data_IF_945536879921
#
_entry.id   IF_945536879921
#
_cell.length_a   1.000
_cell.length_b   1.000
_cell.length_c   1.000
_cell.angle_alpha   90.00
_cell.angle_beta   90.00
_cell.angle_gamma   90.00
#
_symmetry.space_group_name_H-M   'P 1'
#
loop_
_entity.id
_entity.type
_entity.pdbx_description
1 polymer ?
#
# COMPACT_ATOMS: atom_id res chain seq x y z
N UNK A 1 13.69 -6.86 17.19
CA UNK A 1 13.42 -5.61 17.24
C UNK A 1 14.58 -5.59 17.74
N UNK A 2 15.71 -4.57 17.30
CA UNK A 2 16.68 -3.80 17.89
C UNK A 2 16.88 -2.43 18.38
N UNK A 3 16.22 -1.64 17.85
CA UNK A 3 15.39 -0.28 18.71
C UNK A 3 14.70 -0.07 19.22
N UNK A 4 13.64 -0.32 19.15
CA UNK A 4 12.37 0.22 19.62
C UNK A 4 11.49 -0.79 20.75
N UNK A 5 11.05 -0.48 21.55
CA UNK A 5 10.73 -1.18 23.31
C UNK A 5 9.31 -1.64 22.32
N UNK A 6 9.12 -3.29 22.68
CA UNK A 6 7.81 -4.14 22.41
C UNK A 6 6.74 -3.26 23.04
N UNK A 7 6.88 -2.45 24.07
CA UNK A 7 5.51 -2.17 24.73
C UNK A 7 5.36 -0.62 24.35
N UNK A 8 6.34 -0.07 24.07
CA UNK A 8 5.79 1.29 22.99
C UNK A 8 5.23 1.13 21.77
N UNK A 9 5.55 -0.16 20.85
CA UNK A 9 4.77 -0.34 19.72
C UNK A 9 3.56 -1.43 19.56
N UNK A 10 2.96 -2.04 20.72
CA UNK A 10 2.15 -2.31 21.82
C UNK A 10 0.48 -1.14 21.43
N UNK A 11 1.69 -0.16 22.29
CA UNK A 11 0.73 1.13 22.40
C UNK A 11 0.52 1.36 21.30
N UNK A 12 1.09 1.99 20.33
CA UNK A 12 0.37 2.69 18.92
C UNK A 12 0.12 1.64 18.32
N UNK A 13 0.23 0.96 18.74
CA UNK A 13 -0.92 -0.36 17.54
C UNK A 13 -2.39 -0.34 18.11
N UNK A 14 -2.46 0.22 19.66
CA UNK A 14 -4.07 0.36 19.97
C UNK A 14 -4.58 1.52 19.50
N UNK A 15 -3.40 2.52 18.89
CA UNK A 15 -3.94 3.84 18.22
C UNK A 15 -4.45 4.00 16.93
N UNK A 16 -4.37 2.91 16.32
CA UNK A 16 -3.99 2.70 14.93
C UNK A 16 -5.50 3.36 14.31
N UNK A 17 -5.16 4.33 13.49
CA UNK A 17 -6.68 4.92 12.98
C UNK A 17 -7.40 4.63 12.14
N UNK A 18 -7.03 3.21 11.44
CA UNK A 18 -7.53 2.56 10.92
C UNK A 18 -8.68 1.71 11.23
N UNK A 19 -8.56 1.16 12.62
CA UNK A 19 -9.49 0.71 13.67
C UNK A 19 -10.59 1.50 14.18
N UNK A 20 -9.86 2.59 14.77
CA UNK A 20 -10.25 3.28 14.94
C UNK A 20 -11.78 3.70 14.18
N UNK A 21 -11.35 4.29 13.19
CA UNK A 21 -12.29 4.90 11.84
C UNK A 21 -13.37 4.10 11.50
N UNK A 22 -12.82 2.64 11.78
CA UNK A 22 -13.93 1.28 11.09
C UNK A 22 -14.93 1.17 12.48
N UNK A 23 -14.35 0.95 13.41
CA UNK A 23 -15.24 1.09 14.23
C UNK A 23 -16.58 2.67 14.73
N UNK A 24 -15.85 3.84 14.23
CA UNK A 24 -16.83 4.86 14.16
C UNK A 24 -18.07 4.37 12.76
N UNK A 25 -17.22 4.47 11.80
CA UNK A 25 -18.23 4.04 10.54
C UNK A 25 -19.27 2.41 10.84
N UNK A 26 -18.80 1.29 11.44
CA UNK A 26 -19.82 0.68 12.25
C UNK A 26 -20.81 1.25 13.35
N UNK A 27 -20.72 2.03 13.78
CA UNK A 27 -21.51 2.26 14.63
C UNK A 27 -22.62 3.55 13.89
N UNK A 28 -22.02 4.31 12.75
CA UNK A 28 -22.83 4.97 11.70
C UNK A 28 -23.76 4.23 11.11
N UNK A 29 -23.17 2.43 11.08
CA UNK A 29 -24.10 1.59 10.22
C UNK A 29 -23.51 1.56 8.88
N UNK A 30 -22.63 2.50 8.43
CA UNK A 30 -22.09 2.37 6.76
C UNK A 30 -20.90 1.20 6.93
N UNK A 31 -20.19 0.92 7.52
CA UNK A 31 -19.50 -0.42 7.86
C UNK A 31 -19.83 -1.21 8.20
N UNK A 32 -20.31 -2.18 6.98
CA UNK A 32 -20.52 -3.94 7.46
C UNK A 32 -19.58 -4.82 7.11
N UNK A 33 -19.54 -6.09 7.79
CA UNK A 33 -19.11 -7.14 7.52
C UNK A 33 -19.00 -7.53 5.95
N UNK A 34 -20.48 -7.39 4.83
CA UNK A 34 -20.34 -7.47 3.24
C UNK A 34 -19.63 -6.35 2.37
N UNK A 35 -19.37 -4.93 3.61
CA UNK A 35 -18.80 -3.77 2.17
C UNK A 35 -17.26 -4.00 2.86
N UNK A 36 -16.91 -4.52 4.20
CA UNK A 36 -15.39 -4.64 4.62
C UNK A 36 -14.84 -6.24 4.08
N UNK A 37 -15.49 -6.86 4.03
CA UNK A 37 -14.61 -7.58 2.71
C UNK A 37 -14.74 -7.22 1.35
N UNK A 38 -15.91 -6.35 0.65
CA UNK A 38 -15.86 -6.46 -0.35
C UNK A 38 -14.79 -5.51 -1.19
N UNK A 39 -14.58 -4.34 -0.12
CA UNK A 39 -13.43 -3.17 0.23
C UNK A 39 -11.91 -4.53 0.22
N UNK A 40 -11.77 -5.46 1.15
CA UNK A 40 -10.33 -6.00 1.18
C UNK A 40 -9.93 -6.90 0.10
N UNK A 41 -11.49 -7.51 -0.51
CA UNK A 41 -10.85 -8.23 -1.72
C UNK A 41 -10.30 -7.47 -2.83
N UNK A 42 -10.94 -6.13 -3.20
CA UNK A 42 -10.20 -5.47 -4.19
C UNK A 42 -9.54 -4.72 -4.05
N UNK A 43 -8.87 -4.41 -2.49
CA UNK A 43 -7.42 -3.99 -2.43
C UNK A 43 -6.26 -5.06 -2.37
N UNK A 44 -6.96 -6.53 -2.16
CA UNK A 44 -5.91 -7.54 -2.22
C UNK A 44 -5.58 -7.71 -3.93
N UNK A 45 -7.00 -7.39 -4.42
CA UNK A 45 -6.57 -7.89 -6.11
C UNK A 45 -5.77 -6.69 -6.73
N UNK A 46 -6.01 -5.60 -6.38
CA UNK A 46 -5.13 -4.59 -7.26
C UNK A 46 -3.67 -4.47 -6.60
N UNK A 47 -3.03 -5.01 -5.17
CA UNK A 47 -1.99 -5.20 -4.76
C UNK A 47 -1.36 -6.82 -6.02
N UNK A 48 -1.83 -7.83 -5.82
CA UNK A 48 -1.43 -8.33 -6.98
C UNK A 48 -1.40 -8.19 -8.13
N UNK A 49 -2.21 -7.55 -9.03
CA UNK A 49 -2.11 -6.80 -10.09
C UNK A 49 -0.93 -6.18 -10.35
N UNK A 50 -0.23 -5.00 -9.23
CA UNK A 50 0.59 -4.66 -9.32
C UNK A 50 1.51 -5.13 -9.40
N UNK A 51 1.92 -6.13 -8.74
CA UNK A 51 2.70 -7.17 -7.99
C UNK A 51 3.20 -8.30 -9.79
N UNK A 52 1.97 -8.73 -10.23
CA UNK A 52 2.14 -9.16 -11.17
C UNK A 52 2.77 -8.66 -12.44
N UNK A 53 2.37 -7.17 -12.30
CA UNK A 53 2.42 -6.78 -13.56
C UNK A 53 4.51 -6.06 -13.08
N UNK A 54 5.33 -5.66 -12.26
CA UNK A 54 6.09 -5.30 -11.62
C UNK A 54 7.04 -6.73 -11.72
N UNK A 55 6.61 -7.88 -11.27
CA UNK A 55 7.33 -9.21 -11.94
C UNK A 55 7.82 -9.17 -13.47
N UNK A 56 6.75 -9.23 -14.15
CA UNK A 56 6.99 -9.30 -15.50
C UNK A 56 7.63 -8.20 -16.47
N UNK A 57 7.88 -7.16 -15.73
CA UNK A 57 8.58 -5.81 -16.24
C UNK A 57 9.79 -6.71 -16.92
N UNK A 58 10.42 -6.25 -18.07
CA UNK A 58 12.04 -6.53 -18.18
C UNK A 58 12.92 -6.01 -16.99
N UNK A 59 13.97 -6.95 -16.78
CA UNK A 59 15.36 -6.20 -16.42
C UNK A 59 15.64 -4.92 -17.12
N UNK A 60 16.06 -3.99 -16.56
CA UNK A 60 16.26 -2.58 -16.64
C UNK A 60 17.64 -3.08 -17.95
N UNK A 61 17.88 -2.06 -18.96
CA UNK A 61 19.16 -2.62 -19.62
C UNK A 61 20.25 -1.83 -18.98
N UNK A 62 21.50 -2.20 -19.49
CA UNK A 62 22.91 -1.21 -19.01
C UNK A 62 22.64 0.30 -19.78
N UNK A 63 21.92 0.26 -20.67
CA UNK A 63 21.39 2.08 -21.48
C UNK A 63 20.58 2.86 -20.37
N UNK A 64 19.52 2.20 -19.53
CA UNK A 64 19.14 2.42 -18.41
C UNK A 64 19.72 3.48 -17.56
N UNK A 65 20.68 3.35 -17.31
CA UNK A 65 21.58 3.49 -16.43
C UNK A 65 21.52 5.17 -16.72
N UNK A 66 22.14 5.44 -17.72
CA UNK A 66 22.45 6.84 -17.95
C UNK A 66 21.12 7.69 -18.49
N UNK A 67 19.68 7.10 -18.17
CA UNK A 67 19.07 7.66 -18.76
C UNK A 67 18.50 8.80 -17.74
N UNK A 68 17.61 9.67 -17.80
CA UNK A 68 17.55 10.43 -16.68
C UNK A 68 18.05 11.49 -15.89
N UNK A 69 19.54 11.03 -16.48
CA UNK A 69 21.02 12.39 -16.04
C UNK A 69 20.64 13.72 -15.96
N UNK A 70 20.54 13.37 -17.65
CA UNK A 70 20.41 15.32 -18.22
C UNK A 70 18.61 15.24 -18.61
N UNK A 71 17.98 16.39 -18.60
CA UNK A 71 16.92 16.35 -18.67
C UNK A 71 16.50 15.92 -20.39
N UNK A 72 15.55 15.13 -20.23
CA UNK A 72 15.49 14.66 -22.13
C UNK A 72 14.67 15.72 -22.61
N UNK A 73 14.92 16.19 -23.79
CA UNK A 73 14.10 16.88 -24.71
C UNK A 73 13.27 15.80 -25.07
N UNK A 74 11.82 16.50 -24.85
CA UNK A 74 10.20 15.61 -25.26
C UNK A 74 10.42 15.80 -26.96
N UNK A 75 11.17 15.09 -27.88
CA UNK A 75 10.65 15.26 -29.22
C UNK A 75 9.04 14.52 -29.31
N UNK A 76 8.47 15.28 -30.04
CA UNK A 76 6.86 15.23 -29.90
C UNK A 76 6.82 13.57 -30.96
#
# INVERSE_FOLDING_TARGET
KRYRQAEEVAIWRQKDPIQRYAIYLREAGILQDPVEAEITERVNQQVDDATDYAEQAPDPTPDDLTTFVFKQEHKP
#
